data_IF_772632436162
#
_entry.id   IF_772632436162
#
_cell.length_a   1.000
_cell.length_b   1.000
_cell.length_c   1.000
_cell.angle_alpha   90.00
_cell.angle_beta   90.00
_cell.angle_gamma   90.00
#
_symmetry.space_group_name_H-M   'P 1'
#
loop_
_entity.id
_entity.type
_entity.pdbx_description
1 polymer ?
#
# COMPACT_ATOMS: atom_id res chain seq x y z
N UNK A 1 -14.47 62.39 -13.41
CA UNK A 1 -14.08 61.05 -14.52
C UNK A 1 -13.22 60.06 -13.39
N UNK A 2 -13.69 58.89 -12.70
CA UNK A 2 -13.69 58.30 -11.66
C UNK A 2 -12.44 57.17 -12.28
N UNK A 3 -11.39 57.41 -12.03
CA UNK A 3 -10.07 56.27 -12.35
C UNK A 3 -9.95 55.23 -11.67
N UNK A 4 -10.63 55.84 -10.30
CA UNK A 4 -10.90 54.60 -8.95
C UNK A 4 -11.27 53.50 -9.35
N UNK A 5 -12.39 53.04 -10.08
CA UNK A 5 -12.96 52.17 -9.68
C UNK A 5 -12.29 50.97 -11.28
N UNK A 6 -11.39 51.08 -12.19
CA UNK A 6 -11.19 50.34 -12.92
C UNK A 6 -9.73 49.13 -11.85
N UNK A 7 -9.35 49.66 -11.66
CA UNK A 7 -8.27 48.86 -10.31
C UNK A 7 -8.50 48.12 -9.61
N UNK A 8 -9.86 48.61 -8.85
CA UNK A 8 -10.33 47.20 -7.84
C UNK A 8 -10.93 46.34 -8.74
N UNK A 9 -11.67 46.52 -10.08
CA UNK A 9 -12.28 45.44 -10.50
C UNK A 9 -11.32 44.32 -10.88
N UNK A 10 -10.12 44.74 -11.41
CA UNK A 10 -8.84 43.56 -12.04
C UNK A 10 -8.52 43.17 -11.02
N UNK A 11 -8.01 43.72 -9.73
CA UNK A 11 -7.36 43.01 -8.58
C UNK A 11 -8.22 41.57 -8.03
N UNK A 12 -9.59 41.79 -8.22
CA UNK A 12 -10.35 40.93 -7.94
C UNK A 12 -10.58 39.73 -9.12
N UNK A 13 -10.33 39.76 -9.85
CA UNK A 13 -9.84 38.76 -11.00
C UNK A 13 -8.87 38.06 -10.44
N UNK A 14 -7.95 38.63 -10.33
CA UNK A 14 -6.59 37.54 -10.47
C UNK A 14 -6.82 37.02 -9.42
N UNK A 15 -7.32 37.72 -7.81
CA UNK A 15 -7.42 36.58 -6.69
C UNK A 15 -8.27 35.20 -7.08
N UNK A 16 -9.40 35.78 -7.80
CA UNK A 16 -10.18 34.26 -8.11
C UNK A 16 -9.58 33.89 -9.25
N UNK A 17 -8.83 34.11 -10.19
CA UNK A 17 -7.95 33.23 -11.26
C UNK A 17 -7.05 32.52 -10.20
N UNK A 18 -6.58 32.94 -9.15
CA UNK A 18 -5.10 32.49 -8.84
C UNK A 18 -5.73 31.33 -7.79
N UNK A 19 -6.85 31.62 -7.03
CA UNK A 19 -7.63 30.54 -6.37
C UNK A 19 -8.30 29.11 -6.96
N UNK A 20 -8.92 29.93 -8.04
CA UNK A 20 -9.46 28.58 -8.81
C UNK A 20 -7.83 27.61 -9.43
N UNK A 21 -6.83 27.93 -10.23
CA UNK A 21 -5.53 27.70 -10.28
C UNK A 21 -5.19 26.99 -9.03
N UNK A 22 -5.14 27.39 -8.24
CA UNK A 22 -4.64 27.06 -6.90
C UNK A 22 -5.75 25.59 -6.26
N UNK A 23 -7.10 25.97 -6.53
CA UNK A 23 -7.41 24.96 -5.99
C UNK A 23 -7.14 23.45 -6.96
N UNK A 24 -7.20 24.01 -8.00
CA UNK A 24 -6.67 22.91 -9.19
C UNK A 24 -5.09 22.61 -9.12
N UNK A 25 -4.33 22.69 -8.91
CA UNK A 25 -3.37 22.15 -8.81
C UNK A 25 -3.40 21.04 -7.53
N UNK A 26 -3.77 21.86 -6.51
CA UNK A 26 -4.01 20.94 -5.25
C UNK A 26 -4.52 19.76 -5.48
N UNK A 27 -5.78 19.77 -6.26
CA UNK A 27 -6.76 18.77 -6.34
C UNK A 27 -6.10 17.99 -7.29
N UNK A 28 -4.79 18.17 -8.43
CA UNK A 28 -4.44 17.05 -9.58
C UNK A 28 -3.33 16.45 -8.37
N UNK A 29 -2.21 17.24 -7.48
CA UNK A 29 -1.57 16.30 -6.91
C UNK A 29 -2.19 15.42 -5.54
N UNK A 30 -3.26 15.52 -5.35
CA UNK A 30 -4.00 14.94 -4.55
C UNK A 30 -4.54 13.78 -5.22
N UNK A 31 -4.79 13.93 -6.69
CA UNK A 31 -5.50 12.49 -7.08
C UNK A 31 -3.66 11.74 -7.85
N UNK A 32 -3.22 12.75 -7.98
CA UNK A 32 -1.44 11.95 -8.47
C UNK A 32 -1.11 10.99 -7.05
N UNK A 33 -1.07 11.62 -6.31
CA UNK A 33 -0.33 10.88 -4.79
C UNK A 33 -1.22 9.48 -4.04
N UNK A 34 -3.01 9.89 -4.91
CA UNK A 34 -3.61 8.32 -4.52
C UNK A 34 -3.33 7.14 -5.68
N UNK A 35 -2.81 7.77 -7.00
CA UNK A 35 -2.96 6.68 -8.20
C UNK A 35 -1.83 5.96 -7.73
N UNK A 36 -0.78 7.17 -6.99
CA UNK A 36 0.62 6.38 -6.54
C UNK A 36 0.66 5.34 -5.35
N UNK A 37 -0.16 6.12 -4.34
CA UNK A 37 -0.53 5.26 -3.50
C UNK A 37 -1.35 3.75 -3.60
N UNK A 38 -2.28 3.64 -4.37
CA UNK A 38 -3.08 2.40 -4.65
C UNK A 38 -2.43 1.76 -5.54
N UNK A 39 -1.23 2.00 -6.74
CA UNK A 39 -0.76 1.44 -7.22
C UNK A 39 0.35 0.85 -6.72
N UNK A 40 1.37 1.55 -5.90
CA UNK A 40 2.66 0.74 -4.75
C UNK A 40 1.63 -0.46 -4.20
N UNK A 41 0.65 0.51 -3.52
CA UNK A 41 -0.40 -0.67 -2.37
C UNK A 41 -0.41 -1.86 -3.33
N UNK A 42 -1.09 -2.05 -4.39
CA UNK A 42 -1.60 -3.27 -4.88
C UNK A 42 -0.11 -4.12 -5.48
N UNK A 43 0.51 -3.65 -6.11
CA UNK A 43 1.95 -4.38 -6.49
C UNK A 43 2.38 -4.79 -5.22
N UNK A 44 2.93 -4.34 -4.49
CA UNK A 44 3.49 -4.74 -3.60
C UNK A 44 2.57 -6.05 -2.86
N UNK A 45 1.23 -6.07 -2.90
CA UNK A 45 0.88 -7.02 -2.27
C UNK A 45 0.49 -8.34 -3.15
N UNK A 46 0.38 -7.78 -4.03
CA UNK A 46 0.62 -8.51 -5.79
C UNK A 46 1.87 -9.59 -5.40
N UNK A 47 3.18 -9.00 -5.58
CA UNK A 47 4.45 -9.54 -5.32
C UNK A 47 4.19 -10.10 -4.37
N UNK A 48 3.74 -10.00 -2.55
CA UNK A 48 3.95 -10.76 -2.07
C UNK A 48 2.86 -11.98 -1.89
N UNK A 49 2.25 -12.09 -3.21
CA UNK A 49 1.14 -13.40 -3.18
C UNK A 49 2.22 -14.03 -4.23
N UNK A 50 2.68 -13.40 -5.07
CA UNK A 50 3.17 -14.23 -5.99
C UNK A 50 4.80 -15.24 -5.16
N UNK A 51 5.30 -14.53 -4.33
CA UNK A 51 6.33 -14.86 -2.95
C UNK A 51 5.50 -16.02 -2.34
N UNK A 52 4.72 -15.81 -1.73
CA UNK A 52 3.70 -17.08 -1.11
C UNK A 52 3.67 -18.12 -2.39
N UNK A 53 3.43 -17.82 -3.27
CA UNK A 53 2.80 -19.27 -4.06
C UNK A 53 4.42 -19.55 -4.45
N UNK A 54 5.10 -18.94 -5.01
CA UNK A 54 6.12 -19.56 -5.55
C UNK A 54 6.99 -20.39 -4.23
N UNK A 55 6.80 -19.84 -2.95
CA UNK A 55 7.29 -20.64 -1.69
C UNK A 55 6.34 -22.03 -1.44
N UNK A 56 5.02 -21.85 -1.75
CA UNK A 56 4.38 -23.27 -1.35
C UNK A 56 4.85 -24.35 -2.59
N UNK A 57 4.90 -23.52 -4.32
CA UNK A 57 4.97 -24.51 -5.04
C UNK A 57 6.84 -25.20 -4.80
N UNK A 58 7.64 -24.76 -4.23
CA UNK A 58 8.74 -25.01 -4.54
C UNK A 58 8.49 -26.23 -2.75
N UNK A 59 8.20 -25.56 -1.64
CA UNK A 59 8.13 -26.37 -0.55
C UNK A 59 7.03 -27.26 -0.02
N UNK A 60 6.25 -27.20 -0.82
CA UNK A 60 4.83 -28.16 -1.16
C UNK A 60 3.67 -28.00 0.11
N UNK A 61 4.05 -26.61 1.12
CA UNK A 61 3.97 -26.42 2.68
C UNK A 61 3.33 -24.76 2.15
N UNK A 62 2.14 -24.89 3.09
CA UNK A 62 1.80 -23.48 3.44
C UNK A 62 2.49 -22.72 4.42
N UNK A 63 3.35 -22.49 4.67
CA UNK A 63 4.44 -21.35 5.47
C UNK A 63 4.81 -20.03 5.17
N UNK A 64 4.81 -19.03 5.86
CA UNK A 64 5.53 -17.70 6.05
C UNK A 64 7.04 -17.86 5.06
N UNK A 65 6.89 -17.18 3.70
CA UNK A 65 8.70 -17.35 3.23
C UNK A 65 9.77 -16.63 4.51
N UNK A 66 10.86 -17.49 3.73
CA UNK A 66 12.62 -16.72 5.11
C UNK A 66 12.52 -15.39 4.79
N UNK A 67 12.84 -14.98 3.54
CA UNK A 67 12.98 -13.49 3.42
C UNK A 67 12.09 -12.47 2.71
N UNK A 68 11.34 -12.29 3.77
CA UNK A 68 9.89 -11.08 3.24
C UNK A 68 10.63 -9.82 3.04
N UNK A 69 11.68 -9.42 2.74
CA UNK A 69 12.16 -7.83 2.22
C UNK A 69 11.73 -7.55 1.27
N UNK A 70 11.50 -6.05 0.95
CA UNK A 70 11.12 -5.82 -0.15
C UNK A 70 12.57 -5.97 -1.49
N UNK A 71 13.67 -5.79 -0.85
CA UNK A 71 14.75 -5.87 -1.66
C UNK A 71 14.65 -7.67 -2.01
N UNK A 72 14.03 -8.69 -1.42
CA UNK A 72 13.83 -9.79 -1.80
C UNK A 72 12.77 -9.56 -2.91
N UNK A 73 11.44 -9.38 -2.67
CA UNK A 73 10.51 -9.14 -3.75
C UNK A 73 11.23 -8.19 -5.45
N UNK A 74 12.15 -7.55 -5.14
CA UNK A 74 12.79 -7.20 -6.47
C UNK A 74 13.25 -7.70 -6.91
N UNK A 75 14.57 -8.76 -6.18
CA UNK A 75 15.61 -9.66 -6.62
C UNK A 75 14.84 -10.75 -7.13
N UNK A 76 13.66 -11.32 -7.01
CA UNK A 76 13.39 -12.58 -7.43
C UNK A 76 12.43 -11.76 -8.28
N UNK A 77 11.83 -10.37 -8.95
CA UNK A 77 11.87 -9.87 -10.06
C UNK A 77 9.93 -10.18 -9.84
N UNK A 78 9.78 -9.96 -8.50
CA UNK A 78 7.82 -9.86 -8.33
C UNK A 78 7.47 -8.76 -8.55
N UNK A 79 8.38 -8.05 -7.45
CA UNK A 79 8.27 -6.41 -7.85
C UNK A 79 9.23 -5.37 -7.91
N UNK A 80 8.78 -4.37 -9.12
CA UNK A 80 9.56 -3.65 -9.68
C UNK A 80 10.19 -3.03 -8.84
N UNK A 81 11.21 -2.12 -9.28
CA UNK A 81 12.38 -1.03 -8.50
C UNK A 81 11.95 0.13 -8.45
N UNK A 82 11.17 0.67 -9.57
CA UNK A 82 10.77 1.68 -9.61
C UNK A 82 9.50 2.12 -8.37
N UNK A 83 9.11 1.07 -8.47
CA UNK A 83 7.92 1.25 -7.00
C UNK A 83 8.49 1.53 -6.34
N UNK A 84 9.59 0.98 -5.36
CA UNK A 84 10.42 1.08 -4.69
C UNK A 84 11.13 2.45 -4.31
N UNK A 85 11.89 2.85 -5.13
CA UNK A 85 12.50 4.02 -5.66
C UNK A 85 11.73 5.54 -5.60
N UNK A 86 10.21 5.46 -6.19
CA UNK A 86 9.45 5.96 -6.44
C UNK A 86 8.07 6.47 -5.13
N UNK A 87 8.36 5.65 -4.40
CA UNK A 87 7.78 5.63 -3.20
C UNK A 87 7.94 6.56 -1.78
N UNK A 88 7.01 7.83 -2.12
CA UNK A 88 7.35 8.63 -1.08
C UNK A 88 7.06 8.28 0.17
N UNK A 89 7.13 6.86 0.80
CA UNK A 89 6.37 6.07 2.40
C UNK A 89 7.41 5.27 1.90
N UNK A 90 7.97 4.94 3.40
CA UNK A 90 8.53 3.89 3.59
C UNK A 90 7.77 2.27 4.00
N UNK A 91 8.14 1.45 2.65
CA UNK A 91 7.07 0.52 2.48
C UNK A 91 7.76 -0.85 3.26
N UNK A 92 6.91 -1.62 4.14
CA UNK A 92 7.45 -3.17 4.75
C UNK A 92 6.68 -4.05 4.18
N UNK A 93 7.02 -4.82 3.65
CA UNK A 93 6.10 -6.14 3.69
C UNK A 93 6.24 -7.22 4.59
N UNK A 94 5.18 -7.33 5.24
CA UNK A 94 5.27 -9.02 6.41
C UNK A 94 3.96 -9.97 6.14
N UNK A 95 4.28 -10.78 6.76
CA UNK A 95 3.16 -11.94 6.86
C UNK A 95 3.00 -12.03 8.21
N UNK A 96 1.53 -12.39 8.39
CA UNK A 96 1.22 -13.08 9.88
C UNK A 96 0.47 -14.42 9.53
N UNK A 97 1.04 -15.88 10.18
CA UNK A 97 0.19 -16.69 10.53
C UNK A 97 -0.29 -16.57 11.41
N UNK A 98 -1.85 -17.22 11.32
CA UNK A 98 -2.93 -17.18 12.39
C UNK A 98 -2.01 -18.49 13.48
N UNK A 99 -2.83 -18.68 15.06
CA UNK A 99 -1.86 -19.78 15.70
C UNK A 99 -1.82 -21.00 15.13
N UNK A 100 -2.72 -21.71 14.22
CA UNK A 100 -2.49 -22.92 13.78
C UNK A 100 -1.86 -22.70 12.42
N UNK A 101 -1.16 -21.78 12.06
CA UNK A 101 -0.95 -21.67 10.64
C UNK A 101 -1.43 -21.68 9.14
N UNK A 102 -2.77 -22.03 9.29
CA UNK A 102 -3.65 -22.52 8.48
C UNK A 102 -3.98 -20.87 7.55
N UNK A 103 -3.79 -19.97 8.09
CA UNK A 103 -3.96 -18.56 7.78
C UNK A 103 -2.90 -17.95 7.66
N UNK A 104 -2.23 -17.01 6.39
CA UNK A 104 -1.20 -16.02 6.16
C UNK A 104 -2.12 -14.84 5.65
N UNK A 105 -2.00 -14.02 6.85
CA UNK A 105 -2.58 -12.90 6.26
C UNK A 105 -0.89 -11.50 5.71
N UNK A 106 -0.87 -11.36 4.46
CA UNK A 106 -0.21 -10.66 3.82
C UNK A 106 -0.52 -8.90 4.30
N UNK A 107 0.85 -8.50 4.97
CA UNK A 107 0.22 -7.40 5.59
C UNK A 107 1.22 -6.02 4.77
N UNK A 108 1.29 -4.84 5.00
CA UNK A 108 1.57 -3.85 4.04
C UNK A 108 1.60 -2.98 5.07
N UNK A 109 3.12 -2.50 5.26
CA UNK A 109 2.89 -1.17 6.45
C UNK A 109 3.24 -0.23 5.98
N UNK A 110 3.07 0.68 6.05
CA UNK A 110 3.41 1.94 4.81
C UNK A 110 3.74 3.10 6.11
N UNK A 111 4.99 3.40 6.05
CA UNK A 111 5.09 4.49 6.96
C UNK A 111 5.37 5.76 6.54
N UNK A 112 4.87 6.96 7.16
CA UNK A 112 4.95 8.57 6.30
C UNK A 112 6.29 8.93 6.90
N UNK A 113 7.01 9.66 5.94
CA UNK A 113 8.13 10.71 6.55
C UNK A 113 8.39 11.50 7.02
N UNK A 114 7.11 12.34 7.94
CA UNK A 114 6.61 13.31 8.82
C UNK A 114 5.10 12.96 9.16
N UNK A 115 4.56 13.66 10.27
CA UNK A 115 3.20 13.72 10.86
C UNK A 115 2.04 14.33 9.78
N UNK A 116 3.13 15.05 9.08
CA UNK A 116 2.02 15.66 8.07
C UNK A 116 1.53 15.09 7.18
N UNK A 117 2.94 14.38 6.24
CA UNK A 117 2.92 13.45 5.71
C UNK A 117 1.65 12.13 6.06
N UNK A 118 1.57 11.96 7.42
CA UNK A 118 0.82 10.62 7.93
C UNK A 118 -0.48 11.39 7.72
N UNK A 119 -0.87 12.51 8.21
CA UNK A 119 -2.77 12.87 7.95
C UNK A 119 -2.40 12.90 6.57
N UNK A 120 -2.25 13.01 5.39
CA UNK A 120 -2.43 12.57 3.75
C UNK A 120 -2.33 11.16 4.08
N UNK A 121 -1.39 10.32 4.19
CA UNK A 121 -1.46 8.87 4.17
C UNK A 121 -2.71 8.06 4.56
N UNK A 122 -3.24 8.93 5.63
CA UNK A 122 -4.46 8.29 6.25
C UNK A 122 -5.77 8.64 5.94
N UNK A 123 -6.08 9.91 4.76
CA UNK A 123 -6.82 10.11 3.65
C UNK A 123 -7.08 9.33 2.29
N UNK A 124 -6.17 8.44 2.39
CA UNK A 124 -5.53 7.95 1.18
C UNK A 124 -6.44 6.62 1.46
N UNK A 125 -6.08 5.66 2.70
CA UNK A 125 -6.54 4.48 3.07
C UNK A 125 -7.94 4.27 3.18
N UNK A 126 -8.95 5.05 2.93
CA UNK A 126 -10.37 5.07 2.99
C UNK A 126 -11.20 4.16 1.56
N UNK A 127 -9.76 4.42 0.67
CA UNK A 127 -10.95 3.91 -0.88
C UNK A 127 -10.14 2.43 -1.37
N UNK A 128 -9.41 1.90 -0.36
CA UNK A 128 -8.86 0.71 -0.65
C UNK A 128 -9.87 -0.44 -0.48
N UNK A 129 -9.95 -1.40 -0.95
CA UNK A 129 -10.70 -2.82 -0.60
C UNK A 129 -10.26 -3.53 0.74
N UNK A 130 -9.56 -3.46 1.06
CA UNK A 130 -8.19 -4.16 1.99
C UNK A 130 -9.01 -3.44 3.45
N UNK A 131 -8.80 -4.19 4.17
CA UNK A 131 -8.87 -4.08 5.46
C UNK A 131 -7.45 -3.24 5.99
N UNK A 132 -7.80 -1.97 7.09
CA UNK A 132 -6.67 -0.98 7.28
C UNK A 132 -6.55 -0.43 8.80
N UNK A 133 -5.07 -0.81 9.46
CA UNK A 133 -5.53 0.04 10.63
C UNK A 133 -3.96 1.52 10.52
N UNK A 134 -4.41 2.41 11.18
CA UNK A 134 -3.63 3.47 11.39
C UNK A 134 -3.43 4.13 12.75
N UNK A 135 -1.97 3.86 12.72
CA UNK A 135 -1.44 4.14 14.29
C UNK A 135 -0.26 5.00 14.17
N UNK A 136 -0.24 6.68 14.65
CA UNK A 136 1.16 7.55 14.56
C UNK A 136 1.16 7.84 13.25
N UNK A 137 2.42 7.25 12.77
CA UNK A 137 2.56 7.32 11.21
C UNK A 137 2.30 6.50 10.15
N UNK A 138 1.84 5.22 10.97
CA UNK A 138 1.96 3.95 10.09
C UNK A 138 0.38 3.88 9.49
N UNK A 139 0.49 3.24 8.61
CA UNK A 139 -0.70 2.55 7.91
C UNK A 139 -0.51 1.49 7.72
N UNK A 140 -1.27 0.15 8.20
CA UNK A 140 -0.88 -1.07 7.95
C UNK A 140 -2.15 -1.68 7.33
N UNK A 141 -1.88 -2.13 5.86
CA UNK A 141 -2.65 -2.79 5.17
C UNK A 141 -2.85 -3.71 5.07
N UNK A 142 -4.40 -4.65 5.23
CA UNK A 142 -4.31 -6.36 5.69
C UNK A 142 -4.69 -7.27 4.60
N UNK A 143 -4.29 -7.82 3.43
CA UNK A 143 -4.81 -8.79 2.40
C UNK A 143 -5.17 -9.84 2.95
N UNK A 144 -5.94 -10.10 3.91
CA UNK A 144 -5.71 -11.86 3.48
C UNK A 144 -5.48 -13.03 2.56
N UNK A 145 -4.54 -13.71 2.86
CA UNK A 145 -3.99 -14.54 1.33
C UNK A 145 -5.73 -15.45 1.44
N UNK A 146 -6.41 -15.69 0.26
CA UNK A 146 -7.97 -16.42 0.30
C UNK A 146 -6.85 -18.10 0.34
N UNK A 147 -7.17 -18.87 1.74
CA UNK A 147 -6.85 -20.55 2.05
C UNK A 147 -6.88 -21.01 0.50
N UNK A 148 -5.71 -21.46 0.42
CA UNK A 148 -5.71 -22.93 -0.63
C UNK A 148 -7.62 -23.27 -0.77
N UNK A 149 -8.35 -23.57 -1.73
CA UNK A 149 -9.23 -24.27 -2.06
C UNK A 149 -8.92 -25.37 -1.65
N UNK A 150 -9.81 -26.06 -0.34
CA UNK A 150 -9.29 -27.77 -0.03
C UNK A 150 -8.52 -27.63 1.36
N UNK A 151 -8.54 -26.53 1.96
CA UNK A 151 -7.69 -26.49 3.24
C UNK A 151 -8.14 -27.41 4.43
N UNK A 152 -9.81 -27.95 4.40
CA UNK A 152 -9.73 -28.80 4.82
C UNK A 152 -9.54 -29.87 5.14
N UNK A 153 -8.61 -30.79 3.95
CA UNK A 153 -7.77 -31.83 3.12
C UNK A 153 -6.30 -31.90 3.50
N UNK A 154 -5.86 -30.62 4.27
CA UNK A 154 -4.48 -30.14 4.57
C UNK A 154 -4.16 -30.82 5.80
N UNK A 155 -3.08 -31.84 5.79
CA UNK A 155 -2.96 -32.27 6.99
C UNK A 155 -2.06 -31.38 7.87
N UNK A 156 -1.65 -31.13 9.23
CA UNK A 156 -0.84 -30.12 9.72
C UNK A 156 0.39 -31.60 10.36
N UNK A 157 1.84 -30.84 9.73
CA UNK A 157 2.60 -32.15 9.65
C UNK A 157 3.25 -31.16 11.12
N UNK A 158 3.59 -31.81 12.42
CA UNK A 158 4.15 -31.11 13.59
C UNK A 158 5.53 -30.82 13.80
N UNK A 159 6.15 -32.30 12.93
CA UNK A 159 7.74 -32.38 12.72
C UNK A 159 8.05 -30.96 11.80
N UNK A 160 7.45 -30.31 10.94
CA UNK A 160 7.82 -29.12 9.59
C UNK A 160 7.04 -28.04 10.03
N UNK A 161 6.00 -27.78 10.88
CA UNK A 161 5.38 -27.18 11.20
C UNK A 161 4.53 -26.36 9.94
N UNK A 162 4.10 -27.81 9.50
CA UNK A 162 3.52 -27.21 8.03
C UNK A 162 1.76 -27.92 7.54
N UNK A 163 1.30 -26.96 6.93
CA UNK A 163 0.04 -27.61 5.85
C UNK A 163 0.40 -28.36 4.59
N UNK A 164 0.71 -29.35 4.20
CA UNK A 164 0.60 -30.18 3.27
C UNK A 164 -0.72 -30.66 2.40
N UNK A 165 -0.65 -30.73 1.64
CA UNK A 165 -1.29 -31.60 0.47
C UNK A 165 -1.00 -33.29 0.52
#
# INVERSE_FOLDING_TARGET
MNLSSFALASTLRLAVLASVAGGLLLGFQHLREKALFERTSVEVLQAMTQQLQANIDRTRCLHVPRDVTLSALVREGWLSTQIVQHSPWRLTPRYRANASGRVIVRELVITAPSNFAAIRLRSLAHQLPFSWTFQGRTLTLQAPVPGPTGVERMEFNPKTACFSI
#
